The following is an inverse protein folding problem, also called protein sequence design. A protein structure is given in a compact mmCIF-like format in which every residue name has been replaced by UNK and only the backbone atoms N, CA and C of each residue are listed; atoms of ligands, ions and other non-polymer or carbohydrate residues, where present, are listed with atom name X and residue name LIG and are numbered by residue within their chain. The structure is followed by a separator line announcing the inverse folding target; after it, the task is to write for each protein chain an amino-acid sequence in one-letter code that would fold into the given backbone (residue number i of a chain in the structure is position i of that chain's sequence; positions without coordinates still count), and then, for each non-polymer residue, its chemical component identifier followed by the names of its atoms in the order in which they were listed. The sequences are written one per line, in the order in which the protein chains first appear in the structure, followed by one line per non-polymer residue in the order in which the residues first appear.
data_IF_962606974540
#
_entry.id   IF_962606974540
#
_cell.length_a   1.000
_cell.length_b   1.000
_cell.length_c   1.000
_cell.angle_alpha   90.00
_cell.angle_beta   90.00
_cell.angle_gamma   90.00
#
_symmetry.space_group_name_H-M   'P 1'
#
loop_
_entity.id
_entity.type
_entity.pdbx_description
1 polymer ?
#
# COMPACT_ATOMS: atom_id res chain seq x y z
N UNK A 1 33.86 -0.74 14.96
CA UNK A 1 32.48 -0.86 15.57
C UNK A 1 31.77 -0.96 14.70
N UNK A 2 31.89 -2.00 14.45
CA UNK A 2 30.57 -2.89 13.17
C UNK A 2 29.23 -2.81 13.38
N UNK A 3 28.15 -1.87 13.13
CA UNK A 3 27.05 -1.95 13.77
C UNK A 3 25.96 -3.34 12.37
N UNK A 4 25.48 -3.89 13.08
CA UNK A 4 24.69 -5.04 12.57
C UNK A 4 23.47 -4.76 12.13
N UNK A 5 23.20 -4.19 10.78
CA UNK A 5 22.13 -3.78 10.87
C UNK A 5 21.05 -4.90 10.35
N UNK A 6 19.89 -5.17 11.85
CA UNK A 6 19.13 -6.43 11.65
C UNK A 6 17.78 -5.54 10.45
N UNK A 7 18.08 -5.85 9.47
CA UNK A 7 16.72 -5.64 8.47
C UNK A 7 15.97 -6.34 9.24
N UNK A 8 14.75 -6.08 9.69
CA UNK A 8 13.35 -6.84 9.89
C UNK A 8 12.97 -7.00 9.15
N UNK A 9 12.89 -8.03 7.69
CA UNK A 9 12.13 -7.86 6.59
C UNK A 9 10.73 -8.56 6.98
N UNK A 10 10.26 -7.74 7.44
CA UNK A 10 8.38 -8.46 7.65
C UNK A 10 8.13 -8.49 6.38
N UNK A 11 8.22 -9.80 6.29
CA UNK A 11 7.65 -10.08 4.99
C UNK A 11 6.48 -9.72 4.07
N UNK A 12 5.95 -9.19 3.61
CA UNK A 12 5.38 -9.59 2.33
C UNK A 12 4.63 -11.03 2.44
N UNK A 13 3.77 -11.14 3.30
CA UNK A 13 3.42 -12.56 2.40
C UNK A 13 3.08 -12.61 1.57
N UNK A 14 3.55 -13.41 -0.10
CA UNK A 14 3.14 -13.32 -0.79
C UNK A 14 2.41 -13.97 -0.98
N UNK A 15 1.03 -13.65 -1.08
CA UNK A 15 -0.46 -14.28 -0.56
C UNK A 15 -0.87 -14.78 -2.00
N UNK A 16 -0.94 -15.13 -2.66
CA UNK A 16 -1.58 -16.01 -3.33
C UNK A 16 -2.29 -15.10 -4.26
N UNK A 17 -2.21 -14.47 -4.96
CA UNK A 17 -3.02 -13.62 -6.06
C UNK A 17 -4.52 -13.99 -5.31
N UNK A 18 -4.82 -12.96 -4.57
CA UNK A 18 -6.11 -12.35 -4.28
C UNK A 18 -6.60 -11.05 -4.80
N UNK A 19 -7.55 -11.53 -5.78
CA UNK A 19 -7.98 -10.65 -7.25
C UNK A 19 -8.37 -8.93 -6.51
N UNK A 20 -7.39 -7.99 -7.04
CA UNK A 20 -7.67 -6.85 -6.86
C UNK A 20 -9.55 -6.13 -6.99
N UNK A 21 -9.92 -6.61 -6.04
CA UNK A 21 -11.48 -6.77 -5.93
C UNK A 21 -11.57 -5.18 -5.72
N UNK A 22 -11.89 -4.74 -7.08
CA UNK A 22 -12.30 -3.11 -7.39
C UNK A 22 -13.15 -2.19 -6.16
N UNK A 23 -13.06 -2.62 -4.98
CA UNK A 23 -14.26 -2.16 -3.94
C UNK A 23 -14.25 -2.71 -2.56
N UNK A 24 -12.98 -3.14 -2.21
CA UNK A 24 -12.87 -3.19 -0.78
C UNK A 24 -12.71 -1.82 -0.14
N UNK A 25 -13.88 -1.02 1.11
CA UNK A 25 -13.83 -0.65 1.76
C UNK A 25 -12.79 -0.49 2.28
N UNK A 26 -11.88 0.63 3.16
CA UNK A 26 -10.86 0.30 3.64
C UNK A 26 -11.03 0.13 5.12
N UNK A 27 -10.29 -1.23 5.37
CA UNK A 27 -9.97 -2.04 6.68
C UNK A 27 -9.76 -0.93 8.00
N UNK A 28 -11.15 -0.79 9.07
CA UNK A 28 -10.55 0.42 9.69
C UNK A 28 -9.48 0.50 10.75
N UNK A 29 -9.42 -0.84 11.01
CA UNK A 29 -8.05 -1.38 11.67
C UNK A 29 -6.97 -1.49 11.18
N UNK A 30 -6.80 -1.49 9.77
CA UNK A 30 -5.50 -1.17 9.18
C UNK A 30 -5.07 -0.07 8.86
N UNK A 31 -6.11 0.92 8.74
CA UNK A 31 -6.22 2.55 9.15
C UNK A 31 -5.57 3.06 9.72
N UNK A 32 -6.05 2.32 10.92
CA UNK A 32 -5.42 2.47 12.70
C UNK A 32 -4.21 2.44 12.78
N UNK A 33 -3.97 1.06 12.34
CA UNK A 33 -2.42 0.47 12.63
C UNK A 33 -1.78 1.48 11.72
N UNK A 34 -1.99 2.29 10.12
CA UNK A 34 -1.42 2.90 9.27
C UNK A 34 -0.71 4.52 10.14
N UNK A 35 -2.04 5.33 10.53
CA UNK A 35 -1.54 6.54 11.53
C UNK A 35 -0.70 6.52 12.49
N UNK A 36 -1.29 4.91 13.40
CA UNK A 36 -0.46 4.81 15.04
C UNK A 36 0.88 4.40 14.85
N UNK A 37 1.39 3.50 13.52
CA UNK A 37 2.91 3.03 12.98
C UNK A 37 3.33 4.55 12.34
N UNK A 38 3.14 5.69 11.92
CA UNK A 38 3.60 6.73 11.84
C UNK A 38 3.24 6.75 9.96
N UNK A 39 2.39 6.05 9.15
CA UNK A 39 2.31 5.40 7.78
C UNK A 39 1.24 6.94 7.53
N UNK A 40 0.86 7.41 6.48
CA UNK A 40 -0.19 8.31 5.74
C UNK A 40 -0.64 7.37 5.12
N UNK A 41 -2.95 7.28 4.83
CA UNK A 41 -3.48 6.68 4.26
C UNK A 41 -3.93 7.94 2.87
N UNK A 42 -3.66 6.48 1.80
CA UNK A 42 -3.78 7.85 0.97
C UNK A 42 -4.54 6.82 -0.39
N UNK A 43 -5.71 7.19 -0.89
CA UNK A 43 -6.92 6.61 -1.70
C UNK A 43 -6.31 6.85 -3.21
N UNK A 44 -5.38 5.73 -4.10
CA UNK A 44 -5.22 5.94 -4.93
C UNK A 44 -6.47 5.21 -6.53
N UNK A 45 -6.05 5.74 -7.46
CA UNK A 45 -7.29 6.01 -8.16
C UNK A 45 -6.27 4.99 -9.82
N UNK A 46 -6.55 4.08 -10.01
CA UNK A 46 -5.67 3.75 -11.34
C UNK A 46 -6.28 4.55 -12.28
N UNK A 47 -4.93 4.23 -13.59
CA UNK A 47 -5.42 4.91 -14.68
C UNK A 47 -4.41 3.62 -15.68
N UNK A 48 -5.13 3.59 -16.49
CA UNK A 48 -4.37 2.70 -17.53
C UNK A 48 -3.93 3.58 -18.94
N UNK A 49 -2.53 3.61 -19.27
CA UNK A 49 -1.72 4.50 -20.26
C UNK A 49 -2.34 3.72 -21.79
N UNK A 50 -2.85 4.44 -22.31
CA UNK A 50 -3.30 4.71 -24.05
C UNK A 50 -2.22 4.86 -25.08
N UNK A 51 -2.09 4.70 -26.03
CA UNK A 51 -1.66 4.73 -27.25
C UNK A 51 -1.50 6.57 -27.42
N UNK A 52 -2.27 7.20 -27.70
CA UNK A 52 -3.42 8.96 -27.97
C UNK A 52 -2.44 9.05 -26.82
N UNK A 53 -1.92 8.77 -25.52
CA UNK A 53 -1.37 9.80 -24.62
C UNK A 53 -2.04 10.49 -23.61
N UNK A 54 -3.86 10.12 -23.45
CA UNK A 54 -5.01 10.62 -22.82
C UNK A 54 -4.95 9.18 -21.62
N UNK A 55 -4.48 8.96 -20.78
CA UNK A 55 -4.76 7.90 -19.91
C UNK A 55 -5.94 7.45 -19.62
N UNK A 56 -6.58 6.58 -19.75
CA UNK A 56 -8.29 5.97 -19.25
C UNK A 56 -8.19 5.96 -17.45
N UNK A 57 -9.06 6.82 -17.40
CA UNK A 57 -9.10 6.30 -15.49
C UNK A 57 -9.89 5.04 -15.57
N UNK A 58 -9.32 4.25 -14.55
CA UNK A 58 -9.93 2.75 -14.66
C UNK A 58 -10.67 3.18 -13.25
N UNK A 59 -12.54 2.07 -12.85
CA UNK A 59 -12.92 2.06 -12.10
C UNK A 59 -12.81 1.24 -11.08
N UNK A 60 -12.72 1.77 -9.84
CA UNK A 60 -12.39 1.63 -8.52
C UNK A 60 -11.07 2.37 -7.76
N UNK A 61 -11.06 2.24 -6.64
CA UNK A 61 -10.22 3.00 -5.88
C UNK A 61 -8.90 2.19 -4.72
N UNK A 62 -8.21 2.33 -4.77
CA UNK A 62 -7.11 1.33 -3.65
C UNK A 62 -6.87 2.30 -2.48
N UNK A 63 -7.02 2.12 -1.22
CA UNK A 63 -6.72 2.76 -0.17
C UNK A 63 -5.10 2.13 0.33
N UNK A 64 -4.13 2.78 0.38
CA UNK A 64 -2.75 2.53 0.61
C UNK A 64 -2.07 2.98 1.97
N UNK A 65 -1.46 2.41 2.74
CA UNK A 65 -0.92 3.16 4.15
C UNK A 65 0.21 3.47 3.59
N UNK A 66 0.86 4.59 3.26
CA UNK A 66 2.53 4.84 2.54
C UNK A 66 3.28 5.30 3.82
N UNK A 67 4.38 4.76 4.12
CA UNK A 67 5.60 5.25 4.84
C UNK A 67 6.56 5.90 4.22
N UNK A 68 7.06 6.45 5.04
CA UNK A 68 8.06 7.65 3.96
C UNK A 68 9.72 6.99 5.23
N UNK A 69 10.51 6.33 4.59
CA UNK A 69 11.87 6.14 5.17
C UNK A 69 12.57 6.89 5.46
N UNK A 70 14.03 6.86 6.05
CA UNK A 70 15.53 8.08 5.78
C UNK A 70 16.04 8.74 4.86
N UNK A 71 15.13 8.06 3.44
CA UNK A 71 15.77 8.45 2.60
C UNK A 71 14.79 8.69 1.58
N UNK A 72 13.94 9.13 2.13
CA UNK A 72 12.50 10.21 1.76
C UNK A 72 12.17 9.00 0.50
N UNK A 73 12.33 8.15 0.64
CA UNK A 73 11.55 6.82 -0.18
C UNK A 73 10.05 6.79 0.25
N UNK A 74 9.18 6.77 -0.69
CA UNK A 74 6.98 6.49 -0.30
C UNK A 74 7.33 4.96 -0.29
N UNK A 75 7.05 4.14 1.09
CA UNK A 75 6.65 2.71 0.35
C UNK A 75 5.08 2.88 0.65
N UNK A 76 4.47 2.37 -0.54
CA UNK A 76 3.06 2.11 -0.34
C UNK A 76 2.87 0.68 0.01
N UNK A 77 1.77 0.32 1.13
CA UNK A 77 1.19 -0.83 1.50
C UNK A 77 -0.10 -0.65 1.65
N UNK A 78 -0.99 -2.18 0.90
CA UNK A 78 -2.08 -2.31 1.04
C UNK A 78 -2.75 -2.07 2.26
N UNK A 79 -3.84 -1.02 2.79
CA UNK A 79 -4.05 -1.38 3.99
C UNK A 79 -5.56 -2.79 3.75
N UNK A 80 -4.84 -3.86 3.73
CA UNK A 80 -5.39 -4.88 4.03
C UNK A 80 -5.14 -5.50 5.45
N UNK A 81 -6.23 -5.53 6.31
CA UNK A 81 -6.04 -6.34 7.15
C UNK A 81 -6.17 -8.16 6.84
N UNK A 82 -5.59 -8.79 6.89
CA UNK A 82 -5.66 -10.23 7.71
C UNK A 82 -6.20 -9.95 8.95
N UNK A 83 -7.33 -10.10 8.82
CA UNK A 83 -7.91 -10.61 10.25
C UNK A 83 -7.78 -12.21 10.23
N UNK A 84 -6.99 -12.74 11.33
CA UNK A 84 -7.03 -14.40 11.13
C UNK A 84 -8.32 -15.01 10.94
#
# INVERSE_FOLDING_TARGET
MGSRILIVLTACDSGTGTELSSGSLPNPAATDYCTENGGVVETRYPFYGTSDGNPAQLSGSLTVCTFTADDDSRIPRCCFATLR
#
